data_IF_062823467710
#
_entry.id   IF_062823467710
#
_cell.length_a   1.000
_cell.length_b   1.000
_cell.length_c   1.000
_cell.angle_alpha   90.00
_cell.angle_beta   90.00
_cell.angle_gamma   90.00
#
_symmetry.space_group_name_H-M   'P 1'
#
loop_
_entity.id
_entity.type
_entity.pdbx_description
1 polymer ?
#
# COMPACT_ATOMS: atom_id res chain seq x y z
N UNK A 1 -78.00 -27.20 -41.73
CA UNK A 1 -76.90 -28.65 -41.90
C UNK A 1 -75.90 -28.57 -40.66
N UNK A 2 -75.90 -29.63 -40.07
CA UNK A 2 -74.94 -30.68 -39.28
C UNK A 2 -73.31 -30.22 -39.96
N UNK A 3 -72.22 -30.60 -39.22
CA UNK A 3 -72.22 -31.80 -38.20
C UNK A 3 -70.94 -31.25 -37.65
N UNK A 4 -70.53 -32.00 -36.56
CA UNK A 4 -69.42 -32.18 -35.79
C UNK A 4 -68.35 -31.30 -34.67
N UNK A 5 -68.03 -31.04 -33.80
CA UNK A 5 -68.10 -31.78 -32.68
C UNK A 5 -66.33 -32.57 -32.28
N UNK A 6 -66.01 -32.38 -31.38
CA UNK A 6 -64.33 -32.68 -30.43
C UNK A 6 -63.50 -32.88 -30.85
N UNK A 7 -62.21 -32.70 -30.19
CA UNK A 7 -61.70 -32.27 -28.58
C UNK A 7 -60.20 -32.37 -29.17
N UNK A 8 -59.68 -31.02 -28.00
CA UNK A 8 -59.07 -31.78 -26.36
C UNK A 8 -58.15 -30.47 -25.90
N UNK A 9 -58.39 -30.47 -24.62
CA UNK A 9 -57.66 -29.86 -24.09
C UNK A 9 -56.17 -29.51 -23.70
N UNK A 10 -56.27 -28.06 -23.28
CA UNK A 10 -55.34 -27.31 -22.27
C UNK A 10 -54.27 -27.42 -22.16
N UNK A 11 -53.33 -26.30 -22.01
CA UNK A 11 -51.68 -26.23 -20.86
C UNK A 11 -52.00 -24.47 -20.66
N UNK A 12 -51.79 -24.92 -19.66
CA UNK A 12 -51.31 -23.31 -18.89
C UNK A 12 -50.35 -23.19 -18.75
N UNK A 13 -50.19 -21.98 -18.27
CA UNK A 13 -48.63 -20.76 -17.48
C UNK A 13 -47.45 -19.86 -18.17
N UNK A 14 -47.87 -18.88 -17.82
CA UNK A 14 -46.01 -18.67 -17.20
C UNK A 14 -45.06 -18.18 -18.38
N UNK A 15 -45.07 -17.06 -19.13
CA UNK A 15 -43.75 -16.49 -19.81
C UNK A 15 -42.85 -15.30 -19.43
N UNK A 16 -42.60 -15.44 -17.87
CA UNK A 16 -42.38 -14.68 -17.27
C UNK A 16 -40.80 -14.54 -17.50
N UNK A 17 -40.31 -13.34 -18.66
CA UNK A 17 -39.11 -13.53 -19.38
C UNK A 17 -38.39 -12.41 -18.57
N UNK A 18 -37.06 -13.14 -18.14
CA UNK A 18 -35.81 -12.62 -17.36
C UNK A 18 -35.25 -11.20 -17.72
N UNK A 19 -36.04 -10.28 -16.78
CA UNK A 19 -35.63 -8.85 -17.13
C UNK A 19 -33.74 -8.75 -16.73
N UNK A 20 -32.97 -8.92 -17.62
CA UNK A 20 -31.46 -8.54 -17.09
C UNK A 20 -31.44 -7.31 -16.99
N UNK A 21 -31.54 -7.51 -15.27
CA UNK A 21 -30.80 -6.30 -14.66
C UNK A 21 -29.21 -5.81 -14.69
N UNK A 22 -29.31 -5.05 -15.43
CA UNK A 22 -27.65 -4.81 -15.48
C UNK A 22 -27.73 -4.10 -13.97
N UNK A 23 -26.68 -4.86 -12.91
CA UNK A 23 -25.93 -4.55 -12.25
C UNK A 23 -24.93 -3.33 -12.92
N UNK A 24 -25.35 -2.18 -12.93
CA UNK A 24 -24.21 -1.20 -12.71
C UNK A 24 -23.78 -1.22 -11.45
N UNK A 25 -22.12 -2.40 -11.62
CA UNK A 25 -21.29 -1.66 -10.70
C UNK A 25 -20.80 -0.59 -10.37
N UNK A 26 -21.31 0.41 -9.61
CA UNK A 26 -21.04 1.51 -8.82
C UNK A 26 -19.45 1.69 -8.55
N UNK A 27 -19.01 1.84 -10.05
CA UNK A 27 -17.82 2.92 -9.81
C UNK A 27 -17.40 3.38 -8.98
N UNK A 28 -17.08 2.93 -7.59
CA UNK A 28 -16.25 4.50 -6.72
C UNK A 28 -15.31 4.74 -7.72
N UNK A 29 -15.76 5.95 -8.50
CA UNK A 29 -15.01 7.07 -9.10
C UNK A 29 -14.56 7.87 -7.95
N UNK A 30 -13.14 7.41 -7.68
CA UNK A 30 -12.41 8.28 -6.90
C UNK A 30 -12.21 9.79 -7.55
N UNK A 31 -13.13 10.29 -6.57
CA UNK A 31 -14.03 11.90 -7.43
C UNK A 31 -12.75 12.55 -7.57
N UNK A 32 -12.90 12.53 -9.52
CA UNK A 32 -11.57 13.57 -10.15
C UNK A 32 -11.09 15.04 -9.39
N UNK A 33 -12.20 15.64 -8.71
CA UNK A 33 -11.78 16.82 -7.92
C UNK A 33 -10.56 16.61 -7.01
N UNK A 34 -10.28 15.44 -6.66
CA UNK A 34 -9.14 15.34 -5.97
C UNK A 34 -7.88 15.00 -6.39
N UNK A 35 -7.92 14.68 -7.34
CA UNK A 35 -6.66 14.40 -7.97
C UNK A 35 -5.94 15.68 -8.96
N UNK A 36 -5.09 16.27 -8.01
CA UNK A 36 -3.99 16.87 -8.30
C UNK A 36 -2.93 16.76 -9.60
N UNK A 37 -3.32 17.17 -10.39
CA UNK A 37 -1.92 16.44 -11.90
C UNK A 37 -0.81 17.41 -11.75
N UNK A 38 -0.88 18.54 -11.93
CA UNK A 38 0.33 19.43 -11.56
C UNK A 38 0.99 18.94 -10.39
N UNK A 39 0.39 18.50 -9.43
CA UNK A 39 1.30 18.09 -7.77
C UNK A 39 1.74 16.75 -8.06
N UNK A 40 0.82 16.34 -8.88
CA UNK A 40 0.64 14.55 -9.21
C UNK A 40 0.61 13.68 -7.63
N UNK A 41 -0.49 14.35 -6.91
CA UNK A 41 -0.76 13.97 -5.95
C UNK A 41 -2.64 13.58 -6.02
N UNK A 42 -3.05 12.68 -5.05
CA UNK A 42 -4.52 12.54 -4.97
C UNK A 42 -4.65 12.94 -3.69
N UNK A 43 -5.23 14.03 -3.36
CA UNK A 43 -5.61 14.98 -2.32
C UNK A 43 -6.68 14.34 -0.96
N UNK A 44 -6.96 13.66 -1.55
CA UNK A 44 -8.56 12.55 -0.36
C UNK A 44 -7.51 12.26 0.37
N UNK A 45 -6.31 11.43 0.40
CA UNK A 45 -5.11 10.94 1.12
C UNK A 45 -4.58 11.77 2.27
N UNK A 46 -5.47 13.42 2.21
CA UNK A 46 -4.79 14.29 3.22
C UNK A 46 -6.46 13.95 4.45
N UNK A 47 -7.12 13.76 4.24
CA UNK A 47 -8.23 13.81 4.78
C UNK A 47 -8.87 12.43 5.36
N UNK A 48 -8.51 11.18 4.71
CA UNK A 48 -8.81 9.84 5.11
C UNK A 48 -7.96 9.59 6.31
N UNK A 49 -9.43 8.96 7.21
CA UNK A 49 -8.76 8.47 8.78
C UNK A 49 -8.40 6.97 8.62
N UNK A 50 -8.09 6.54 9.83
CA UNK A 50 -7.42 5.08 9.38
C UNK A 50 -8.77 3.96 9.12
N UNK A 51 -10.12 4.42 9.19
CA UNK A 51 -11.22 3.50 8.32
C UNK A 51 -11.28 3.66 7.59
N UNK A 52 -10.89 5.04 6.54
CA UNK A 52 -11.49 5.10 5.63
C UNK A 52 -10.41 4.78 4.75
N UNK A 53 -8.23 5.12 4.71
CA UNK A 53 -7.57 4.16 4.52
C UNK A 53 -7.71 2.23 4.47
N UNK A 54 -8.29 2.03 5.49
CA UNK A 54 -8.07 0.52 5.72
C UNK A 54 -9.31 -0.12 4.05
N UNK A 55 -10.57 0.72 4.58
CA UNK A 55 -11.65 0.28 4.08
C UNK A 55 -11.05 0.58 2.10
N UNK A 56 -10.37 1.64 1.99
CA UNK A 56 -9.63 1.63 0.83
C UNK A 56 -8.69 0.50 0.09
N UNK A 57 -7.87 0.54 1.08
CA UNK A 57 -6.99 -0.99 0.88
C UNK A 57 -7.71 -2.28 0.73
N UNK A 58 -8.68 -2.41 1.30
CA UNK A 58 -9.21 -3.57 1.33
C UNK A 58 -10.23 -3.59 -0.13
N UNK A 59 -11.02 -2.67 -0.25
CA UNK A 59 -11.14 -2.35 -1.73
C UNK A 59 -10.45 -2.87 -2.73
N UNK A 60 -9.42 -2.28 -2.67
CA UNK A 60 -8.41 -2.40 -3.80
C UNK A 60 -7.84 -3.64 -3.68
N UNK A 61 -7.34 -4.23 -2.52
CA UNK A 61 -7.31 -5.79 -2.67
C UNK A 61 -7.92 -6.60 -3.27
N UNK A 62 -9.36 -6.39 -2.59
CA UNK A 62 -10.42 -6.99 -3.53
C UNK A 62 -10.77 -7.09 -5.38
N UNK A 63 -10.71 -5.94 -5.31
CA UNK A 63 -10.46 -5.97 -7.07
C UNK A 63 -9.46 -6.69 -7.38
N UNK A 64 -8.67 -6.89 -7.00
CA UNK A 64 -7.53 -7.12 -7.97
C UNK A 64 -6.63 -8.53 -7.48
N UNK A 65 -7.25 -9.30 -6.24
CA UNK A 65 -7.06 -10.18 -5.98
C UNK A 65 -8.23 -11.15 -6.10
N UNK A 66 -8.87 -11.56 -7.18
CA UNK A 66 -9.99 -12.10 -7.75
C UNK A 66 -9.78 -13.75 -7.84
N UNK A 67 -8.45 -13.88 -7.79
CA UNK A 67 -8.03 -15.35 -7.62
C UNK A 67 -7.84 -15.83 -6.42
N UNK A 68 -7.96 -15.05 -5.49
CA UNK A 68 -8.12 -15.50 -4.01
C UNK A 68 -9.38 -15.76 -3.48
N UNK A 69 -9.62 -17.12 -2.58
CA UNK A 69 -10.31 -17.25 -1.41
C UNK A 69 -10.99 -16.09 -0.72
N UNK A 70 -11.99 -16.00 0.00
CA UNK A 70 -12.36 -15.00 1.27
C UNK A 70 -11.77 -15.28 2.30
N UNK A 71 -11.34 -16.45 2.46
CA UNK A 71 -9.88 -16.60 3.52
C UNK A 71 -8.68 -15.93 3.17
N UNK A 72 -8.38 -15.94 2.04
CA UNK A 72 -6.94 -15.36 1.88
C UNK A 72 -7.11 -13.98 1.67
N UNK A 73 -8.09 -13.38 0.95
CA UNK A 73 -8.70 -11.92 0.97
C UNK A 73 -8.76 -11.36 2.81
N UNK A 74 -9.18 -12.11 3.56
CA UNK A 74 -9.20 -12.03 4.91
C UNK A 74 -7.97 -11.28 5.44
N UNK A 75 -6.84 -12.32 5.58
CA UNK A 75 -5.48 -12.38 5.49
C UNK A 75 -4.51 -11.06 4.95
N UNK A 76 -5.19 -10.77 4.25
CA UNK A 76 -4.73 -9.52 3.55
C UNK A 76 -5.60 -7.77 4.15
N UNK A 77 -6.53 -8.43 4.69
CA UNK A 77 -7.15 -7.31 5.50
C UNK A 77 -6.17 -6.18 6.83
N UNK A 78 -6.21 -5.29 6.38
CA UNK A 78 -5.39 -4.44 7.67
C UNK A 78 -6.64 -3.77 8.23
N UNK A 79 -6.44 -3.74 9.83
CA UNK A 79 -7.58 -3.03 11.06
C UNK A 79 -6.88 -1.55 11.07
N UNK A 80 -8.21 -0.97 10.74
CA UNK A 80 -7.75 0.30 10.81
C UNK A 80 -6.98 1.05 11.99
N UNK A 81 -7.41 -0.05 13.44
CA UNK A 81 -6.61 0.06 14.46
C UNK A 81 -4.83 0.49 14.10
N UNK A 82 -4.53 -0.41 13.18
CA UNK A 82 -3.05 -0.67 12.80
C UNK A 82 -2.47 0.80 11.97
N UNK A 83 -3.27 1.42 11.64
CA UNK A 83 -2.88 2.73 11.08
C UNK A 83 -2.99 3.81 11.87
N UNK A 84 -1.76 4.72 11.63
CA UNK A 84 -1.20 5.63 12.65
C UNK A 84 -2.02 7.07 12.07
N UNK A 85 -2.84 7.60 12.68
CA UNK A 85 -3.98 8.75 12.24
C UNK A 85 -2.56 9.96 11.59
N UNK A 86 -2.88 10.33 10.73
CA UNK A 86 -2.24 11.67 10.08
C UNK A 86 -2.90 12.87 9.41
N UNK A 87 -4.27 12.86 9.68
CA UNK A 87 -5.05 13.74 9.51
C UNK A 87 -4.97 14.60 9.88
N UNK A 88 -4.02 15.28 11.24
CA UNK A 88 -3.28 16.25 11.62
C UNK A 88 -2.27 16.95 10.55
N UNK A 89 -2.16 16.70 10.07
CA UNK A 89 -0.77 17.09 8.71
C UNK A 89 -1.54 18.01 8.03
N UNK A 90 -1.03 19.35 7.79
CA UNK A 90 -1.87 20.42 7.07
C UNK A 90 -1.05 20.61 5.80
N UNK A 91 -0.05 19.93 5.80
CA UNK A 91 0.96 20.83 4.57
C UNK A 91 0.49 19.92 3.07
N UNK A 92 0.82 20.00 1.84
CA UNK A 92 0.01 19.27 1.12
C UNK A 92 1.79 17.72 1.34
N UNK A 93 1.42 16.66 0.92
CA UNK A 93 2.15 15.69 0.91
C UNK A 93 2.85 15.44 -0.26
N UNK A 94 3.61 16.47 -0.64
CA UNK A 94 4.78 16.61 -1.76
C UNK A 94 6.28 16.10 -1.58
N UNK A 95 6.89 15.37 -2.10
CA UNK A 95 8.19 15.17 -2.02
C UNK A 95 9.21 16.00 -1.15
N UNK A 96 8.76 17.56 -1.31
CA UNK A 96 9.31 18.97 -0.54
C UNK A 96 8.91 18.22 1.14
N UNK A 97 7.73 18.19 1.84
CA UNK A 97 7.24 18.36 2.73
C UNK A 97 7.21 16.77 3.56
N UNK A 98 7.98 15.59 2.80
CA UNK A 98 7.64 14.76 3.01
C UNK A 98 8.94 14.74 4.90
N UNK A 99 10.09 15.05 4.46
CA UNK A 99 11.18 15.02 5.64
C UNK A 99 10.39 15.49 6.91
N UNK A 100 9.59 16.94 6.84
CA UNK A 100 8.70 17.82 7.87
C UNK A 100 7.95 16.99 8.43
N UNK A 101 7.26 16.37 7.22
CA UNK A 101 6.55 15.06 7.92
C UNK A 101 6.68 14.06 8.63
N UNK A 102 7.79 13.45 8.23
CA UNK A 102 8.38 11.91 9.00
C UNK A 102 9.19 12.53 10.06
N UNK A 103 9.46 13.46 10.65
CA UNK A 103 9.49 14.46 12.00
C UNK A 103 8.33 14.57 12.80
N UNK A 104 7.05 15.12 12.22
CA UNK A 104 6.53 15.47 12.61
C UNK A 104 5.40 13.78 13.34
N UNK A 105 5.64 13.10 12.64
CA UNK A 105 4.55 11.22 12.84
C UNK A 105 5.68 10.31 13.71
N UNK A 106 7.14 11.03 13.45
CA UNK A 106 8.34 9.65 14.22
C UNK A 106 7.81 9.61 15.58
N UNK A 107 7.62 10.36 16.17
CA UNK A 107 8.06 10.71 17.73
C UNK A 107 9.38 10.71 17.92
N UNK A 108 10.27 10.24 17.43
CA UNK A 108 11.62 10.26 17.87
C UNK A 108 12.59 11.08 16.51
N UNK A 109 12.29 12.29 16.55
CA UNK A 109 12.48 12.92 14.73
C UNK A 109 13.99 13.39 14.99
N UNK A 110 14.63 13.42 16.13
CA UNK A 110 16.19 13.30 16.59
C UNK A 110 16.76 12.16 15.89
N UNK A 111 15.95 11.20 15.76
CA UNK A 111 16.91 9.44 16.00
C UNK A 111 16.40 9.18 14.24
N UNK A 112 16.17 9.95 13.28
CA UNK A 112 16.00 9.76 11.85
C UNK A 112 16.59 9.34 10.80
N UNK A 113 17.94 10.55 11.75
CA UNK A 113 19.07 9.99 11.02
C UNK A 113 20.43 9.27 11.42
N UNK A 114 20.08 8.08 12.73
CA UNK A 114 20.98 7.06 13.51
C UNK A 114 20.49 6.01 12.84
N UNK A 115 20.94 5.20 11.74
CA UNK A 115 20.99 3.53 11.74
C UNK A 115 20.89 2.59 13.05
N UNK A 116 19.98 1.59 12.71
CA UNK A 116 20.97 0.93 13.81
C UNK A 116 22.19 0.06 13.47
N UNK A 117 22.50 -0.45 14.76
CA UNK A 117 23.91 -0.99 14.52
C UNK A 117 23.96 -2.24 13.77
N UNK A 118 23.58 -2.82 13.57
CA UNK A 118 23.23 -4.15 12.55
C UNK A 118 22.76 -3.32 11.00
N UNK A 119 23.74 -4.03 10.19
CA UNK A 119 23.44 -3.86 9.07
C UNK A 119 22.15 -4.60 8.31
N UNK A 120 22.13 -4.06 7.44
CA UNK A 120 20.03 -4.04 6.40
C UNK A 120 19.34 -4.25 7.47
N UNK A 121 19.23 -3.36 8.51
CA UNK A 121 18.33 -3.34 9.82
C UNK A 121 17.64 -1.90 9.80
N UNK A 122 16.41 -1.16 8.81
CA UNK A 122 16.36 0.54 8.94
C UNK A 122 15.58 0.23 9.76
N UNK A 123 14.92 1.49 10.54
CA UNK A 123 13.96 1.63 11.49
C UNK A 123 12.97 2.31 10.48
N UNK A 124 12.79 2.65 9.43
CA UNK A 124 12.28 3.56 8.81
C UNK A 124 12.10 2.82 7.36
N UNK A 125 11.04 2.52 6.58
CA UNK A 125 10.91 1.41 5.36
C UNK A 125 9.84 2.89 4.60
N UNK A 126 10.25 3.12 3.40
CA UNK A 126 9.03 4.16 2.31
C UNK A 126 8.96 3.19 1.50
N UNK A 127 7.61 3.01 1.07
CA UNK A 127 7.44 1.89 0.20
C UNK A 127 6.23 2.67 -1.06
N UNK A 128 7.03 3.19 -2.27
CA UNK A 128 6.73 3.37 -3.26
C UNK A 128 5.96 2.48 -4.26
N UNK A 129 5.13 3.23 -5.22
CA UNK A 129 4.55 2.74 -6.25
C UNK A 129 5.31 1.98 -7.78
N UNK A 130 6.78 2.64 -7.67
CA UNK A 130 7.51 2.23 -8.95
C UNK A 130 8.92 3.16 -8.73
N UNK A 131 10.14 2.24 -9.51
CA UNK A 131 11.29 2.99 -9.09
C UNK A 131 11.75 4.40 -9.17
N UNK A 132 11.04 4.72 -10.24
CA UNK A 132 11.33 6.38 -10.76
C UNK A 132 10.91 7.41 -9.49
N UNK A 133 9.76 7.26 -9.29
CA UNK A 133 9.25 7.64 -7.53
C UNK A 133 9.83 7.20 -6.35
N UNK A 134 10.64 6.07 -6.54
CA UNK A 134 11.17 5.64 -5.19
C UNK A 134 12.41 6.46 -5.24
N UNK A 135 13.08 6.73 -6.40
CA UNK A 135 14.55 7.30 -6.44
C UNK A 135 14.52 8.94 -6.12
N UNK A 136 12.95 9.07 -6.08
CA UNK A 136 12.61 10.90 -5.91
C UNK A 136 12.71 11.12 -4.54
N UNK A 137 11.94 9.79 -3.65
CA UNK A 137 11.68 10.00 -2.54
C UNK A 137 12.96 9.51 -1.79
N UNK A 138 14.37 8.44 -1.96
CA UNK A 138 15.07 8.82 -1.46
C UNK A 138 16.44 10.21 -1.64
N UNK A 139 15.75 10.63 -3.16
CA UNK A 139 16.53 12.30 -2.84
C UNK A 139 15.71 13.16 -1.46
N UNK A 140 14.38 12.98 -1.60
CA UNK A 140 13.84 14.19 -0.48
C UNK A 140 14.24 13.51 1.05
N UNK A 141 14.36 12.29 1.23
CA UNK A 141 15.14 12.05 2.45
C UNK A 141 16.26 11.52 2.76
N UNK A 142 17.46 12.24 1.89
CA UNK A 142 18.47 12.48 1.75
C UNK A 142 19.04 13.59 2.72
N UNK A 143 18.41 14.54 3.63
CA UNK A 143 18.54 14.86 5.05
C UNK A 143 19.00 14.19 6.26
N UNK A 144 18.29 13.26 6.13
CA UNK A 144 18.58 11.87 7.49
C UNK A 144 19.80 10.81 6.91
N UNK A 145 20.59 11.37 5.84
CA UNK A 145 21.61 10.12 5.72
C UNK A 145 23.04 10.85 6.27
N UNK A 146 23.56 9.94 6.97
CA UNK A 146 24.92 10.11 7.76
C UNK A 146 25.85 9.25 6.94
N UNK A 147 27.36 9.88 6.98
CA UNK A 147 28.74 9.94 6.71
C UNK A 147 28.56 7.51 6.80
N UNK A 148 28.78 7.22 6.01
CA UNK A 148 28.21 5.43 6.20
C UNK A 148 27.04 4.78 6.57
N UNK A 149 25.98 5.50 6.61
CA UNK A 149 24.59 5.18 6.51
C UNK A 149 24.02 5.86 5.38
N UNK A 150 24.22 5.50 4.23
CA UNK A 150 22.90 5.81 2.88
C UNK A 150 21.52 5.75 3.24
N UNK A 151 20.95 6.31 2.55
CA UNK A 151 19.38 6.06 2.53
C UNK A 151 19.53 5.06 1.53
N UNK A 152 19.20 3.47 1.81
CA UNK A 152 19.05 2.12 0.93
C UNK A 152 18.07 2.37 0.21
N UNK A 153 18.34 1.60 -1.35
CA UNK A 153 17.43 2.21 -2.56
C UNK A 153 17.26 0.59 -3.22
N UNK A 154 16.08 0.59 -2.67
CA UNK A 154 15.74 -1.54 -2.31
C UNK A 154 14.43 -1.37 -3.99
N UNK A 155 14.86 -0.96 -5.04
CA UNK A 155 13.89 -1.18 -5.78
C UNK A 155 14.97 -1.53 -7.20
N UNK A 156 13.88 -1.67 -8.71
CA UNK A 156 14.68 -2.44 -9.45
C UNK A 156 14.48 -1.58 -10.62
N UNK A 157 15.52 -0.87 -10.80
CA UNK A 157 15.89 0.25 -11.49
C UNK A 157 17.92 -0.12 -12.44
N UNK A 158 18.58 0.38 -11.44
CA UNK A 158 19.93 -0.10 -11.92
C UNK A 158 20.09 -1.08 -10.78
N UNK A 159 19.65 -1.65 -9.78
CA UNK A 159 20.61 -2.88 -9.20
C UNK A 159 19.68 -4.04 -9.20
N UNK A 160 20.56 -4.72 -9.35
CA UNK A 160 19.77 -6.35 -9.29
C UNK A 160 20.16 -6.70 -7.68
N UNK A 161 19.39 -7.83 -7.20
CA UNK A 161 18.56 -8.20 -6.35
C UNK A 161 19.66 -8.45 -5.27
N UNK A 162 20.92 -9.54 -5.86
CA UNK A 162 22.03 -9.87 -5.66
C UNK A 162 23.36 -8.86 -4.85
N UNK A 163 23.06 -7.61 -5.67
CA UNK A 163 24.02 -6.44 -5.34
C UNK A 163 22.79 -5.52 -4.00
N UNK A 164 22.01 -5.57 -3.78
CA UNK A 164 20.98 -5.06 -2.62
C UNK A 164 21.34 -6.29 -1.65
N UNK A 165 21.43 -7.19 -1.44
CA UNK A 165 21.80 -8.10 -0.47
C UNK A 165 23.29 -8.03 -0.07
N UNK A 166 24.27 -7.84 -0.95
CA UNK A 166 25.45 -7.37 -0.99
C UNK A 166 25.85 -6.15 -0.03
N UNK A 167 25.23 -5.15 -0.70
CA UNK A 167 24.97 -3.92 -0.05
C UNK A 167 24.21 -4.00 1.43
N UNK A 168 23.52 -4.33 1.68
CA UNK A 168 22.55 -4.61 2.95
C UNK A 168 23.29 -5.49 3.84
N UNK A 169 24.04 -6.27 3.76
CA UNK A 169 24.66 -7.20 4.63
C UNK A 169 26.12 -6.02 5.05
N UNK A 170 26.48 -5.59 4.28
CA UNK A 170 28.01 -4.66 4.66
C UNK A 170 27.43 -3.04 5.43
N UNK A 171 26.39 -2.67 4.96
CA UNK A 171 26.05 -1.21 5.14
C UNK A 171 24.74 -0.84 5.91
N UNK A 172 25.05 -0.23 6.83
CA UNK A 172 24.01 0.01 8.00
C UNK A 172 22.65 1.27 7.43
N UNK A 173 21.82 1.43 7.61
CA UNK A 173 20.77 1.80 6.81
C UNK A 173 19.88 2.72 7.54
N UNK A 174 19.69 3.61 7.89
CA UNK A 174 18.69 4.23 8.86
C UNK A 174 17.29 4.34 7.80
N UNK A 175 16.96 4.97 6.87
CA UNK A 175 16.24 4.65 6.16
C UNK A 175 16.27 3.75 4.91
N UNK A 176 15.60 2.93 4.43
CA UNK A 176 15.29 2.30 3.30
C UNK A 176 13.84 2.64 2.12
N UNK A 177 14.24 2.59 0.89
CA UNK A 177 13.20 3.35 0.25
C UNK A 177 12.99 2.02 -0.85
N UNK A 178 11.93 1.66 -0.99
CA UNK A 178 11.81 -0.08 -2.10
C UNK A 178 9.81 0.09 -2.98
N UNK A 179 10.48 -0.96 -4.06
CA UNK A 179 8.92 -1.14 -3.97
C UNK A 179 8.33 -2.24 -3.47
N UNK A 180 7.17 -2.62 -3.16
CA UNK A 180 6.45 -3.44 -2.15
C UNK A 180 7.36 -4.83 -2.70
N UNK A 181 7.23 -5.81 -4.02
CA UNK A 181 7.58 -6.74 -4.41
C UNK A 181 9.55 -6.92 -4.22
N UNK A 182 9.92 -5.74 -4.03
CA UNK A 182 11.57 -6.03 -4.03
C UNK A 182 11.99 -5.83 -2.52
N UNK A 183 10.89 -4.86 -1.91
CA UNK A 183 11.26 -5.40 -0.04
C UNK A 183 10.95 -6.70 -0.17
N UNK A 184 9.85 -7.31 0.14
CA UNK A 184 9.38 -8.83 -0.31
C UNK A 184 10.75 -9.95 -0.57
N UNK A 185 10.95 -9.13 -1.98
CA UNK A 185 12.32 -10.22 -2.08
C UNK A 185 14.05 -10.28 -1.47
N UNK A 186 13.51 -8.90 -0.72
CA UNK A 186 14.97 -8.93 0.03
C UNK A 186 14.70 -9.34 1.78
N UNK A 187 13.34 -9.33 2.24
CA UNK A 187 12.97 -10.01 3.39
C UNK A 187 13.22 -11.34 3.43
N UNK A 188 12.90 -11.65 2.15
CA UNK A 188 12.83 -13.95 1.91
C UNK A 188 14.23 -14.00 1.91
N UNK A 189 15.15 -12.91 1.48
CA UNK A 189 16.77 -13.50 1.39
C UNK A 189 17.36 -13.16 2.81
N UNK A 190 16.94 -12.93 3.42
CA UNK A 190 17.51 -12.25 4.72
C UNK A 190 18.30 -11.40 4.74
N UNK A 191 18.37 -10.43 3.95
CA UNK A 191 18.67 -9.46 3.73
C UNK A 191 18.39 -8.05 4.13
N UNK A 192 16.97 -7.87 3.90
CA UNK A 192 16.82 -6.77 5.17
C UNK A 192 15.67 -6.93 6.82
N UNK A 193 16.18 -7.09 7.36
CA UNK A 193 16.05 -7.61 8.67
C UNK A 193 15.15 -6.36 9.29
N UNK A 194 13.77 -6.82 9.53
CA UNK A 194 13.01 -6.04 9.89
C UNK A 194 12.85 -5.80 11.84
N UNK A 195 13.82 -6.35 12.12
CA UNK A 195 14.12 -6.20 14.13
C UNK A 195 13.73 -4.96 14.33
N UNK A 196 14.65 -3.90 13.59
CA UNK A 196 14.64 -2.59 14.14
C UNK A 196 13.74 -1.32 14.00
N UNK A 197 12.75 -1.83 12.79
CA UNK A 197 11.64 -1.15 12.10
C UNK A 197 11.07 -0.86 13.25
N UNK A 198 10.63 0.63 12.89
CA UNK A 198 9.89 1.44 14.17
C UNK A 198 8.51 1.85 13.07
N UNK A 199 8.89 1.87 11.81
CA UNK A 199 7.56 2.70 10.72
C UNK A 199 7.51 2.22 9.21
N UNK A 200 6.51 2.34 8.45
CA UNK A 200 6.68 1.19 7.18
C UNK A 200 5.76 2.88 6.71
N UNK A 201 6.21 3.64 5.94
CA UNK A 201 5.29 4.36 5.06
C UNK A 201 4.79 4.36 4.08
N UNK A 202 3.80 4.42 3.56
CA UNK A 202 3.32 4.28 2.05
C UNK A 202 3.11 5.69 1.54
N UNK A 203 4.06 5.41 0.25
CA UNK A 203 3.56 7.03 -0.68
C UNK A 203 2.35 6.48 -1.36
N UNK A 204 1.26 6.86 -0.56
CA UNK A 204 -0.02 6.72 -1.02
C UNK A 204 -0.89 7.82 -1.96
N UNK A 205 -0.20 8.75 -1.54
CA UNK A 205 -0.79 10.08 -2.13
C UNK A 205 -0.23 10.46 -2.98
N UNK A 206 0.78 9.82 -3.72
CA UNK A 206 1.00 10.31 -5.10
C UNK A 206 0.61 9.41 -6.68
N UNK A 207 0.51 10.11 -7.41
CA UNK A 207 -0.44 9.71 -8.58
C UNK A 207 0.80 9.68 -9.65
N UNK A 208 0.84 8.91 -10.82
CA UNK A 208 1.38 9.44 -12.13
C UNK A 208 0.81 9.62 -13.27
N UNK A 209 1.13 10.37 -14.16
CA UNK A 209 0.83 10.69 -15.26
C UNK A 209 -0.92 9.85 -15.70
N UNK A 210 -1.03 9.05 -15.46
CA UNK A 210 -1.94 7.91 -15.69
C UNK A 210 -3.16 8.26 -14.68
N UNK A 211 -3.15 9.30 -13.38
CA UNK A 211 -3.85 8.92 -12.52
C UNK A 211 -3.81 7.72 -11.89
N UNK A 212 -2.66 7.10 -11.19
CA UNK A 212 -2.62 5.79 -10.64
C UNK A 212 -2.08 6.17 -9.63
N UNK A 213 -2.27 5.63 -8.86
CA UNK A 213 -1.58 5.21 -7.17
C UNK A 213 -0.93 4.04 -7.48
N UNK A 214 0.11 4.01 -5.97
CA UNK A 214 0.41 2.79 -5.82
C UNK A 214 -0.38 1.55 -5.61
N UNK A 215 -1.63 1.94 -5.26
CA UNK A 215 -2.64 0.58 -5.74
C UNK A 215 -3.40 1.07 -6.07
N UNK A 216 -3.36 1.14 -7.63
CA UNK A 216 -3.71 1.23 -8.66
C UNK A 216 -3.36 0.05 -9.72
N UNK A 217 -2.90 -0.44 -9.66
CA UNK A 217 -2.27 -1.34 -10.26
C UNK A 217 -2.32 -3.09 -9.55
N UNK A 218 -2.30 -4.08 -10.21
CA UNK A 218 -2.17 -5.71 -9.40
C UNK A 218 -1.02 -5.77 -9.41
N UNK A 219 -0.28 -5.39 -10.00
CA UNK A 219 1.41 -5.94 -10.03
C UNK A 219 2.11 -5.03 -8.47
N UNK A 220 1.24 -3.86 -8.36
CA UNK A 220 2.06 -3.17 -7.20
C UNK A 220 1.18 -3.64 -5.94
N UNK A 221 -0.32 -3.60 -5.98
CA UNK A 221 -1.32 -3.30 -4.72
C UNK A 221 -1.33 -5.26 -4.39
N UNK A 222 -1.29 -5.81 -5.25
CA UNK A 222 -1.29 -7.27 -4.41
C UNK A 222 0.59 -7.34 -3.69
N UNK A 223 1.45 -7.15 -4.36
CA UNK A 223 2.39 -6.92 -3.49
C UNK A 223 2.58 -6.02 -2.36
N UNK A 224 2.03 -4.96 -2.58
CA UNK A 224 1.74 -3.95 -1.50
C UNK A 224 0.91 -5.06 -0.67
N UNK A 225 -0.10 -5.25 -0.67
CA UNK A 225 -1.43 -5.98 0.64
C UNK A 225 -0.44 -7.16 1.14
N UNK A 226 0.17 -7.71 0.72
CA UNK A 226 1.12 -8.91 1.05
C UNK A 226 2.19 -8.82 1.94
N UNK A 227 3.26 -7.79 1.91
CA UNK A 227 3.74 -6.87 2.42
C UNK A 227 3.30 -6.48 3.67
N UNK A 228 2.38 -5.58 3.56
CA UNK A 228 1.53 -4.84 4.57
C UNK A 228 1.41 -6.07 5.79
N UNK A 229 0.59 -7.02 5.27
CA UNK A 229 -0.29 -8.25 5.85
C UNK A 229 0.45 -9.23 6.15
N UNK A 230 2.39 -9.23 6.51
CA UNK A 230 3.25 -10.20 7.00
C UNK A 230 2.84 -10.49 8.43
N UNK A 231 2.69 -11.63 8.36
CA UNK A 231 2.74 -12.03 9.85
C UNK A 231 3.38 -11.17 10.70
N UNK A 232 4.49 -11.36 10.78
CA UNK A 232 5.64 -10.62 11.33
C UNK A 232 5.65 -8.87 11.94
N UNK A 233 4.86 -7.93 10.74
CA UNK A 233 4.17 -7.07 11.06
C UNK A 233 2.69 -6.60 11.35
N UNK A 234 2.29 -7.13 11.11
CA UNK A 234 0.98 -7.32 11.82
C UNK A 234 0.25 -7.36 12.97
N UNK A 235 1.24 -8.43 13.65
CA UNK A 235 1.10 -8.60 15.04
C UNK A 235 2.07 -7.13 16.13
N UNK A 236 2.71 -6.44 15.17
CA UNK A 236 3.66 -5.33 15.31
C UNK A 236 2.68 -3.76 15.74
N UNK A 237 1.82 -3.80 14.38
CA UNK A 237 1.41 -2.58 14.39
C UNK A 237 0.03 -2.55 15.57
N UNK A 238 -0.97 -3.45 16.12
CA UNK A 238 -1.68 -3.37 17.36
C UNK A 238 -1.21 -3.51 18.41
N UNK A 239 0.54 -3.64 19.02
CA UNK A 239 0.81 -3.11 19.91
C UNK A 239 0.70 -4.68 21.12
N UNK A 240 0.52 -5.67 20.35
CA UNK A 240 0.50 -7.03 21.79
C UNK A 240 2.10 -6.26 22.44
N UNK A 241 1.78 -6.67 23.69
CA UNK A 241 2.65 -5.98 24.80
C UNK A 241 4.44 -6.60 24.79
N UNK A 242 4.35 -7.75 23.85
CA UNK A 242 5.24 -8.55 24.13
C UNK A 242 6.30 -7.81 23.04
N UNK A 243 5.82 -7.10 21.70
CA UNK A 243 6.36 -7.20 20.75
C UNK A 243 7.20 -6.10 20.44
N UNK A 244 8.00 -4.84 19.53
CA UNK A 244 8.36 -3.64 19.25
C UNK A 244 6.91 -3.56 18.00
N UNK A 245 6.01 -2.18 19.17
CA UNK A 245 5.75 -1.79 17.75
C UNK A 245 6.39 -0.97 16.52
N UNK A 246 5.18 -1.38 15.51
CA UNK A 246 5.62 -0.22 14.08
C UNK A 246 4.46 0.58 13.90
N UNK A 247 4.03 1.75 13.52
CA UNK A 247 3.92 2.73 12.89
C UNK A 247 3.37 2.02 11.38
N UNK A 248 2.30 1.87 11.34
CA UNK A 248 1.78 2.17 9.46
C UNK A 248 1.43 3.42 9.09
N UNK A 249 2.04 3.89 8.06
CA UNK A 249 1.48 5.15 7.77
C UNK A 249 1.65 5.60 6.61
N UNK A 250 0.18 6.34 5.98
CA UNK A 250 -0.13 6.50 4.48
C UNK A 250 0.48 7.69 4.31
N UNK A 251 0.97 8.54 3.44
CA UNK A 251 1.66 9.24 2.84
C UNK A 251 1.40 9.87 1.68
#
# INVERSE_FOLDING_TARGET
MASEALTKKRKSQDDDKPVKKQKKQKKVREDEGDLDMDAGLNRAFERMDGQLLADHIAQKTRRFGTDLSTVELSDLYISPNAIKDTTSWEKTRSLENLPDFLEAFSGDSDKLNEAPKKCGSPHTIIVAGAGLRAADLVRAVRKFQKKGSPVAKLFAKHFKLEEQVAFLQKTRTGIAVGTPQRLIDLIENDALCLENLRRVIVDASHIDQKKRGIADMRETMMPLARLLCRSDLKERYTGAVTVRHVDLIFY
#
